data_IF_118336239182
#
_entry.id   IF_118336239182
#
_cell.length_a   1.000
_cell.length_b   1.000
_cell.length_c   1.000
_cell.angle_alpha   90.00
_cell.angle_beta   90.00
_cell.angle_gamma   90.00
#
_symmetry.space_group_name_H-M   'P 1'
#
loop_
_entity.id
_entity.type
_entity.pdbx_description
1 polymer ?
#
# COMPACT_ATOMS: atom_id res chain seq x y z
N UNK A 1 -15.22 0.27 -18.58
CA UNK A 1 -14.65 0.29 -17.31
C UNK A 1 -14.15 1.38 -16.57
N UNK A 2 -13.47 2.19 -17.39
CA UNK A 2 -13.11 3.67 -16.28
C UNK A 2 -13.85 4.11 -15.24
N UNK A 3 -15.21 4.47 -15.75
CA UNK A 3 -16.82 4.95 -15.00
C UNK A 3 -16.80 3.82 -13.93
N UNK A 4 -16.45 2.95 -14.21
CA UNK A 4 -16.30 1.54 -12.69
C UNK A 4 -15.38 1.84 -12.03
N UNK A 5 -14.36 2.11 -12.09
CA UNK A 5 -12.96 2.72 -11.41
C UNK A 5 -13.42 3.86 -10.72
N UNK A 6 -13.60 4.98 -11.47
CA UNK A 6 -13.99 6.29 -10.63
C UNK A 6 -15.67 5.68 -9.63
N UNK A 7 -16.10 4.93 -9.89
CA UNK A 7 -17.29 4.79 -8.90
C UNK A 7 -16.81 4.01 -7.68
N UNK A 8 -16.14 3.05 -8.03
CA UNK A 8 -15.40 2.70 -6.62
C UNK A 8 -14.60 3.16 -5.87
N UNK A 9 -13.48 4.63 -6.95
CA UNK A 9 -12.69 4.96 -5.64
C UNK A 9 -14.08 6.19 -5.50
N UNK A 10 -14.81 6.52 -5.73
CA UNK A 10 -15.90 7.45 -4.99
C UNK A 10 -16.68 6.78 -3.66
N UNK A 11 -16.90 5.28 -3.88
CA UNK A 11 -17.43 4.73 -3.15
C UNK A 11 -16.44 4.29 -1.78
N UNK A 12 -15.15 4.19 -2.07
CA UNK A 12 -13.69 4.29 -0.80
C UNK A 12 -14.03 5.80 -0.60
N UNK A 13 -14.15 6.54 -1.03
CA UNK A 13 -13.92 8.02 -0.63
C UNK A 13 -15.16 8.68 0.56
N UNK A 14 -16.58 7.47 0.14
CA UNK A 14 -17.56 8.01 0.76
C UNK A 14 -17.93 7.01 1.88
N UNK A 15 -17.44 5.60 1.74
CA UNK A 15 -18.56 4.97 2.53
C UNK A 15 -16.98 4.18 3.50
N UNK A 16 -15.88 3.98 2.62
CA UNK A 16 -14.42 3.39 2.56
C UNK A 16 -15.01 1.04 3.46
N UNK A 17 -13.96 1.10 4.16
CA UNK A 17 -14.40 -0.27 4.86
C UNK A 17 -15.70 -0.40 5.48
N UNK A 18 -16.64 -1.12 5.05
CA UNK A 18 -17.64 -1.33 6.05
C UNK A 18 -17.57 -2.26 6.93
N UNK A 19 -17.41 -1.93 8.54
CA UNK A 19 -16.75 -3.16 9.32
C UNK A 19 -17.91 -4.11 9.77
N UNK A 20 -18.91 -3.71 8.96
CA UNK A 20 -20.38 -5.10 8.77
C UNK A 20 -19.97 -6.49 7.88
N UNK A 21 -19.06 -5.43 7.21
CA UNK A 21 -19.08 -6.88 6.03
C UNK A 21 -17.86 -7.40 5.63
N UNK A 22 -17.46 -9.00 5.72
CA UNK A 22 -16.52 -9.83 5.67
C UNK A 22 -15.45 -9.04 4.22
N UNK A 23 -14.18 -8.25 4.59
CA UNK A 23 -13.28 -7.84 4.07
C UNK A 23 -12.48 -8.99 3.21
N UNK A 24 -13.04 -9.14 1.67
CA UNK A 24 -12.09 -10.14 1.32
C UNK A 24 -10.79 -10.59 1.42
N UNK A 25 -9.91 -9.42 1.93
CA UNK A 25 -8.78 -9.77 2.66
C UNK A 25 -8.57 -10.68 3.87
N UNK A 26 -9.20 -10.68 4.35
CA UNK A 26 -9.86 -11.50 5.93
C UNK A 26 -9.88 -12.93 5.14
N UNK A 27 -10.75 -13.34 4.44
CA UNK A 27 -10.63 -14.78 3.50
C UNK A 27 -9.15 -14.64 2.69
N UNK A 28 -8.44 -13.96 2.22
CA UNK A 28 -7.55 -13.95 1.45
C UNK A 28 -6.23 -14.43 2.65
N UNK A 29 -6.19 -13.69 3.57
CA UNK A 29 -5.34 -13.86 4.77
C UNK A 29 -5.56 -15.48 5.41
N UNK A 30 -7.08 -16.11 5.47
CA UNK A 30 -7.31 -17.42 6.21
C UNK A 30 -6.71 -18.42 5.03
N UNK A 31 -6.99 -18.27 4.04
CA UNK A 31 -6.35 -19.23 2.66
C UNK A 31 -4.69 -19.23 2.56
N UNK A 32 -4.28 -17.93 2.95
CA UNK A 32 -2.73 -17.95 3.24
C UNK A 32 -2.06 -18.71 4.49
N UNK A 33 -3.03 -18.36 5.21
CA UNK A 33 -2.77 -19.42 6.92
C UNK A 33 -2.73 -20.63 6.69
N UNK A 34 -3.92 -21.04 6.27
CA UNK A 34 -4.42 -22.97 5.77
C UNK A 34 -3.45 -23.49 4.45
N UNK A 35 -2.77 -22.90 3.40
CA UNK A 35 -1.74 -22.84 3.01
C UNK A 35 -0.33 -23.06 3.38
N UNK A 36 -0.54 -22.01 4.51
CA UNK A 36 1.28 -22.24 5.52
C UNK A 36 1.02 -23.01 5.70
N UNK A 37 0.30 -23.36 7.08
CA UNK A 37 0.08 -24.28 7.98
C UNK A 37 0.30 -25.89 7.21
N UNK A 38 -0.63 -25.61 6.04
CA UNK A 38 0.06 -27.26 5.45
C UNK A 38 0.95 -27.67 4.83
N UNK A 39 1.77 -26.60 4.12
CA UNK A 39 3.29 -26.34 3.72
C UNK A 39 4.16 -26.98 5.03
N UNK A 40 3.71 -26.40 6.12
CA UNK A 40 4.67 -26.31 7.35
C UNK A 40 4.78 -27.70 8.12
N UNK A 41 3.84 -28.49 7.74
CA UNK A 41 3.71 -29.58 8.32
C UNK A 41 4.50 -31.02 7.42
N UNK A 42 4.49 -30.32 6.12
CA UNK A 42 5.18 -31.47 5.12
C UNK A 42 7.23 -31.12 4.87
N UNK A 43 7.45 -29.93 4.88
CA UNK A 43 8.65 -29.02 4.46
C UNK A 43 9.49 -28.71 6.12
N UNK A 44 10.47 -29.45 6.12
CA UNK A 44 11.31 -29.44 7.09
C UNK A 44 12.25 -28.68 6.89
N UNK A 45 12.62 -28.47 5.39
CA UNK A 45 14.71 -27.72 4.74
C UNK A 45 14.13 -26.76 3.84
N UNK A 46 15.05 -25.85 3.85
CA UNK A 46 15.14 -24.27 3.45
C UNK A 46 14.59 -24.76 1.59
N UNK A 47 14.66 -25.65 1.12
CA UNK A 47 14.65 -26.34 -0.43
C UNK A 47 13.01 -26.65 -0.40
N UNK A 48 12.56 -27.02 0.23
CA UNK A 48 11.12 -27.85 0.58
C UNK A 48 10.14 -26.17 0.84
N UNK A 49 10.40 -25.36 1.97
CA UNK A 49 10.11 -24.29 2.39
C UNK A 49 10.13 -23.31 1.14
N UNK A 50 11.07 -23.03 0.60
CA UNK A 50 10.81 -22.17 -0.45
C UNK A 50 10.45 -22.33 -2.21
N UNK A 51 10.11 -23.88 -2.42
CA UNK A 51 9.30 -24.76 -3.36
C UNK A 51 8.06 -24.21 -2.44
N UNK A 52 7.70 -24.40 -1.17
CA UNK A 52 6.37 -24.28 -0.53
C UNK A 52 5.74 -22.88 -0.92
N UNK A 53 6.55 -22.27 -0.80
CA UNK A 53 6.30 -21.13 -0.69
C UNK A 53 5.76 -20.24 -2.05
N UNK A 54 6.57 -20.99 -3.00
CA UNK A 54 6.16 -20.55 -4.28
C UNK A 54 4.34 -21.29 -5.14
N UNK A 55 4.46 -22.34 -4.53
CA UNK A 55 3.32 -23.08 -5.18
C UNK A 55 1.91 -22.03 -3.87
N UNK A 56 2.29 -21.99 -2.75
CA UNK A 56 1.45 -21.22 -1.81
C UNK A 56 1.23 -19.89 -2.72
N UNK A 57 2.21 -18.72 -3.40
CA UNK A 57 2.10 -17.94 -4.33
C UNK A 57 0.84 -18.37 -5.58
N UNK A 58 1.47 -19.47 -6.28
CA UNK A 58 0.69 -19.68 -7.15
C UNK A 58 -1.34 -19.90 -6.87
N UNK A 59 -0.73 -20.65 -5.82
CA UNK A 59 -2.02 -21.14 -5.54
C UNK A 59 -3.12 -19.39 -5.07
N UNK A 60 -2.68 -19.51 -4.18
CA UNK A 60 -3.81 -17.58 -3.64
C UNK A 60 -3.74 -16.89 -4.84
N UNK A 61 -2.64 -16.45 -5.26
CA UNK A 61 -3.06 -15.65 -7.06
C UNK A 61 -4.12 -16.27 -7.61
N UNK A 62 -3.79 -17.54 -8.43
CA UNK A 62 -5.04 -18.53 -9.05
C UNK A 62 -6.24 -18.47 -8.84
N UNK A 63 -6.32 -18.98 -7.45
CA UNK A 63 -7.88 -18.66 -6.71
C UNK A 63 -8.35 -17.42 -6.53
N UNK A 64 -7.54 -16.50 -6.15
CA UNK A 64 -8.23 -15.02 -6.14
C UNK A 64 -8.70 -14.82 -7.29
N UNK A 65 -7.96 -15.13 -8.60
CA UNK A 65 -8.27 -14.40 -9.09
C UNK A 65 -9.76 -15.04 -10.34
N UNK A 66 -9.73 -16.18 -10.06
CA UNK A 66 -10.31 -17.11 -10.67
C UNK A 66 -11.90 -17.09 -9.68
N UNK A 67 -11.62 -17.11 -8.91
CA UNK A 67 -12.81 -16.76 -7.99
C UNK A 67 -13.28 -15.28 -7.94
N UNK A 68 -12.65 -14.32 -7.95
CA UNK A 68 -13.20 -12.88 -8.57
C UNK A 68 -14.07 -12.79 -9.92
N UNK A 69 -13.19 -13.28 -10.92
CA UNK A 69 -13.98 -13.59 -12.22
C UNK A 69 -15.03 -14.33 -12.38
N UNK A 70 -15.24 -15.56 -11.53
CA UNK A 70 -16.57 -16.41 -11.19
C UNK A 70 -17.39 -16.13 -10.68
N UNK A 71 -17.11 -15.43 -9.99
CA UNK A 71 -18.18 -14.51 -9.29
C UNK A 71 -18.48 -13.23 -9.77
N UNK A 72 -18.54 -12.12 -10.81
CA UNK A 72 -18.67 -11.27 -11.64
C UNK A 72 -19.45 -12.36 -12.65
N UNK A 73 -18.80 -12.87 -13.44
CA UNK A 73 -19.32 -14.16 -14.14
C UNK A 73 -20.59 -14.34 -13.56
N UNK A 74 -20.81 -15.55 -12.67
CA UNK A 74 -22.14 -15.64 -12.36
C UNK A 74 -22.77 -15.05 -11.77
N UNK A 75 -22.73 -13.68 -10.89
CA UNK A 75 -23.72 -13.12 -10.43
C UNK A 75 -24.26 -12.23 -12.09
N UNK A 76 -23.64 -11.99 -13.12
CA UNK A 76 -23.77 -11.40 -14.58
C UNK A 76 -24.99 -12.26 -15.28
N UNK A 77 -24.84 -13.90 -14.82
CA UNK A 77 -25.72 -14.99 -15.80
C UNK A 77 -26.96 -14.82 -14.96
N UNK A 78 -26.95 -14.09 -13.31
CA UNK A 78 -28.29 -14.32 -12.87
C UNK A 78 -29.26 -12.66 -13.41
N UNK A 79 -27.74 -11.95 -13.69
CA UNK A 79 -28.69 -10.23 -13.80
C UNK A 79 -27.68 -9.83 -14.11
N UNK A 80 -27.20 -8.96 -15.71
CA UNK A 80 -26.36 -7.61 -16.11
C UNK A 80 -25.90 -6.58 -14.97
N UNK A 81 -27.21 -5.94 -14.43
CA UNK A 81 -26.90 -5.10 -13.19
C UNK A 81 -26.16 -5.55 -11.79
N UNK A 82 -26.23 -7.33 -11.73
CA UNK A 82 -26.17 -7.97 -10.19
C UNK A 82 -24.12 -7.78 -10.85
N UNK A 83 -24.39 -8.24 -11.67
CA UNK A 83 -22.76 -8.72 -12.58
C UNK A 83 -21.60 -7.38 -12.09
N UNK A 84 -22.21 -6.06 -13.02
CA UNK A 84 -21.85 -5.08 -12.56
C UNK A 84 -21.70 -4.42 -10.96
N UNK A 85 -22.48 -4.74 -10.01
CA UNK A 85 -22.44 -4.30 -8.88
C UNK A 85 -21.90 -5.16 -8.32
N UNK A 86 -21.70 -6.48 -8.40
CA UNK A 86 -20.45 -7.21 -7.87
C UNK A 86 -18.93 -7.26 -8.10
N UNK A 87 -19.03 -6.20 -9.48
CA UNK A 87 -17.69 -6.19 -9.83
C UNK A 87 -17.02 -4.53 -9.20
N UNK A 88 -18.45 -3.52 -8.90
CA UNK A 88 -18.10 -2.35 -8.12
C UNK A 88 -17.76 -2.79 -7.13
N UNK A 89 -18.50 -3.61 -6.17
CA UNK A 89 -18.27 -3.67 -4.84
C UNK A 89 -16.99 -4.04 -4.44
N UNK A 90 -16.66 -5.34 -5.51
CA UNK A 90 -14.96 -6.24 -5.45
C UNK A 90 -13.54 -5.23 -5.48
N UNK A 91 -14.08 -4.25 -6.29
CA UNK A 91 -13.27 -2.71 -7.11
C UNK A 91 -12.91 -1.95 -5.62
N UNK A 92 -14.36 -1.77 -5.34
CA UNK A 92 -14.10 -0.32 -3.91
C UNK A 92 -13.38 -1.24 -3.23
N UNK A 93 -13.19 -2.48 -2.72
CA UNK A 93 -12.39 -3.47 -1.46
C UNK A 93 -11.12 -3.24 -1.51
N UNK A 94 -10.86 -2.89 -3.06
CA UNK A 94 -9.17 -2.77 -3.48
C UNK A 94 -8.28 -1.63 -2.91
N UNK A 95 -9.15 -0.79 -2.95
CA UNK A 95 -8.90 1.07 -2.25
C UNK A 95 -8.93 1.09 -1.20
N UNK A 96 -7.76 2.06 -0.47
CA UNK A 96 -7.74 2.39 0.61
C UNK A 96 -7.48 3.45 1.23
N UNK A 97 -8.31 4.32 0.25
CA UNK A 97 -7.88 6.04 0.33
C UNK A 97 -8.94 6.78 1.91
N UNK A 98 -9.77 6.34 2.22
CA UNK A 98 -10.70 6.60 3.25
C UNK A 98 -9.74 6.17 4.38
N UNK A 99 -9.97 4.91 4.80
CA UNK A 99 -9.26 4.09 5.70
C UNK A 99 -7.80 4.58 6.06
N UNK A 100 -6.71 5.03 5.12
CA UNK A 100 -5.58 5.55 5.17
C UNK A 100 -5.56 7.38 5.95
N UNK A 101 -6.79 7.74 5.41
CA UNK A 101 -6.76 9.50 5.72
C UNK A 101 -7.55 8.98 7.50
N UNK A 102 -7.95 8.02 7.73
CA UNK A 102 -8.88 8.14 9.40
C UNK A 102 -7.97 7.56 9.89
N UNK A 103 -7.12 6.21 9.32
CA UNK A 103 -5.68 5.99 10.66
C UNK A 103 -4.91 7.16 10.58
N UNK A 104 -3.91 7.75 9.34
CA UNK A 104 -3.53 9.19 9.74
C UNK A 104 -4.02 10.04 10.34
N UNK A 105 -5.77 10.36 10.26
CA UNK A 105 -5.80 11.62 11.18
C UNK A 105 -6.14 10.96 12.63
N UNK A 106 -6.27 9.86 12.99
CA UNK A 106 -6.60 9.36 14.51
C UNK A 106 -4.92 9.25 15.11
N UNK A 107 -4.09 9.46 14.43
CA UNK A 107 -2.82 9.96 15.06
C UNK A 107 -2.53 11.12 15.46
N UNK A 108 -3.00 12.00 14.10
CA UNK A 108 -2.70 13.57 13.76
C UNK A 108 -3.23 14.29 14.71
N UNK A 109 -4.83 14.05 15.29
CA UNK A 109 -5.41 14.88 15.97
C UNK A 109 -5.40 14.65 17.50
N UNK A 110 -4.76 13.26 17.99
CA UNK A 110 -4.32 13.50 19.42
C UNK A 110 -2.50 14.15 19.75
N UNK A 111 -1.75 14.55 18.62
CA UNK A 111 -0.69 15.24 18.23
C UNK A 111 -0.67 16.40 18.60
N UNK A 112 -2.02 16.91 17.87
CA UNK A 112 -2.05 18.07 17.57
C UNK A 112 -2.71 18.56 19.22
N UNK A 113 -2.99 17.78 19.81
CA UNK A 113 -3.40 18.25 21.30
C UNK A 113 -2.52 17.95 22.89
N UNK A 114 -1.29 17.41 21.80
CA UNK A 114 -0.27 17.50 22.43
C UNK A 114 -0.41 16.08 23.75
N UNK A 115 -1.56 15.14 23.30
CA UNK A 115 -1.85 13.57 23.77
C UNK A 115 -0.90 12.93 22.57
N UNK A 116 0.23 12.41 23.93
CA UNK A 116 1.47 11.40 23.08
C UNK A 116 0.98 10.15 23.13
N UNK A 117 0.10 9.71 24.55
CA UNK A 117 -0.15 8.42 24.68
C UNK A 117 -0.75 8.00 24.16
N UNK A 118 -2.36 8.88 23.56
CA UNK A 118 -3.35 8.36 22.94
C UNK A 118 -2.44 8.07 21.61
N UNK A 119 -1.82 9.23 20.94
CA UNK A 119 -0.82 8.75 19.25
C UNK A 119 -0.18 8.03 19.50
N UNK A 120 0.55 7.14 20.03
CA UNK A 120 1.34 6.01 20.32
C UNK A 120 0.67 5.41 20.24
N UNK A 121 -0.60 4.76 21.41
CA UNK A 121 -1.44 3.87 20.58
C UNK A 121 -2.29 4.06 19.45
N UNK A 122 -2.36 4.68 18.83
CA UNK A 122 -3.04 4.53 17.20
C UNK A 122 -1.83 4.33 16.31
N UNK A 123 -0.66 5.19 15.95
CA UNK A 123 0.23 4.75 15.40
C UNK A 123 0.57 3.80 15.88
N UNK A 124 0.97 2.95 16.83
CA UNK A 124 1.15 1.31 16.87
C UNK A 124 -0.09 0.22 15.99
N UNK A 125 -1.13 1.01 15.74
CA UNK A 125 -2.34 0.54 14.92
C UNK A 125 -1.67 -0.06 13.18
N UNK A 126 -0.92 1.24 13.08
CA UNK A 126 -0.31 0.89 11.52
C UNK A 126 0.80 1.12 11.08
N UNK A 127 1.80 0.72 12.33
CA UNK A 127 3.29 0.75 11.88
C UNK A 127 3.65 -1.03 12.55
N UNK A 128 4.25 -1.47 11.92
CA UNK A 128 5.00 -2.63 12.65
C UNK A 128 5.86 -2.57 13.35
N UNK A 129 6.62 -1.48 14.14
CA UNK A 129 7.59 -0.74 15.05
C UNK A 129 6.87 -0.84 16.33
N UNK A 130 8.16 -1.11 17.36
CA UNK A 130 7.87 -0.50 18.66
C UNK A 130 7.28 1.08 18.67
N UNK A 131 6.11 0.79 19.66
CA UNK A 131 5.78 2.82 19.67
C UNK A 131 5.71 3.15 20.93
N UNK A 132 6.16 2.31 21.95
CA UNK A 132 5.81 2.84 23.62
C UNK A 132 6.82 3.46 23.77
N UNK A 133 7.89 4.44 23.08
CA UNK A 133 8.65 5.22 23.75
C UNK A 133 8.68 6.22 22.36
N UNK A 134 7.93 6.27 21.67
CA UNK A 134 8.24 7.08 20.73
C UNK A 134 7.91 8.94 20.94
N UNK A 135 9.00 9.75 20.83
CA UNK A 135 8.51 11.24 20.87
C UNK A 135 7.52 11.81 19.95
N UNK A 136 7.28 13.22 19.69
CA UNK A 136 6.20 13.38 18.78
C UNK A 136 6.80 12.99 17.42
N UNK A 137 8.11 13.67 17.10
CA UNK A 137 8.91 13.59 15.95
C UNK A 137 8.84 12.35 15.45
N UNK A 138 9.11 11.51 15.66
CA UNK A 138 9.29 10.18 15.86
C UNK A 138 8.12 9.27 15.65
N UNK A 139 6.35 9.43 16.32
CA UNK A 139 4.82 9.49 16.30
C UNK A 139 4.91 9.78 14.22
N UNK A 140 5.35 10.99 14.01
CA UNK A 140 5.07 11.87 13.01
C UNK A 140 5.38 11.29 12.04
N UNK A 141 6.88 10.99 12.07
CA UNK A 141 7.71 10.14 11.15
C UNK A 141 6.92 9.13 10.68
N UNK A 142 6.91 8.38 11.96
CA UNK A 142 6.41 6.87 11.52
C UNK A 142 4.69 6.95 10.54
N UNK A 143 4.36 8.46 11.05
CA UNK A 143 2.87 8.45 10.49
C UNK A 143 3.01 8.72 9.30
N UNK A 144 4.14 9.60 8.30
CA UNK A 144 4.04 9.99 7.26
C UNK A 144 4.82 8.45 6.39
N UNK A 145 5.71 8.14 7.22
CA UNK A 145 6.31 6.91 6.39
C UNK A 145 5.19 6.29 5.80
N UNK A 146 4.34 5.49 6.85
CA UNK A 146 3.06 4.87 6.23
C UNK A 146 2.33 5.47 5.61
N UNK A 147 1.85 6.77 5.68
CA UNK A 147 1.10 7.28 4.55
C UNK A 147 1.93 7.04 3.21
N UNK A 148 2.75 7.71 3.14
CA UNK A 148 4.15 7.35 1.85
C UNK A 148 3.34 6.32 1.32
N UNK A 149 4.44 5.10 1.67
CA UNK A 149 4.11 3.63 1.52
C UNK A 149 2.47 3.13 1.14
N UNK A 150 1.79 3.27 1.93
CA UNK A 150 0.32 2.88 1.90
C UNK A 150 -0.43 3.33 0.52
N UNK A 151 -0.09 4.86 0.05
CA UNK A 151 -0.41 5.35 -0.70
C UNK A 151 0.15 4.57 -2.23
N UNK A 152 1.18 3.81 -2.17
CA UNK A 152 1.75 3.22 -3.48
C UNK A 152 0.67 1.93 -3.36
N UNK A 153 0.81 0.87 -2.02
CA UNK A 153 0.50 0.22 -2.13
C UNK A 153 -1.40 0.00 -1.87
N UNK A 154 -1.82 0.73 -1.26
CA UNK A 154 -3.54 1.01 -1.13
C UNK A 154 -4.15 1.43 -2.37
N UNK A 155 -3.43 2.11 -2.46
CA UNK A 155 -4.07 3.35 -3.97
C UNK A 155 -3.57 2.91 -5.52
N UNK A 156 -2.07 3.55 -5.59
CA UNK A 156 -2.05 3.35 -6.87
C UNK A 156 -1.61 2.15 -7.65
N UNK A 157 -0.90 1.04 -6.65
CA UNK A 157 -0.99 -0.24 -7.38
C UNK A 157 -2.41 -1.22 -7.55
N UNK A 158 -3.57 -1.00 -6.48
CA UNK A 158 -4.73 -1.64 -6.93
C UNK A 158 -5.29 -0.58 -8.24
N UNK A 159 -5.24 0.45 -8.40
CA UNK A 159 -5.75 1.59 -9.38
C UNK A 159 -5.51 0.58 -10.34
N UNK A 160 -3.26 0.76 -10.58
CA UNK A 160 -2.93 0.69 -11.92
C UNK A 160 -3.79 -0.74 -12.69
N UNK A 161 -3.24 -2.27 -11.35
CA UNK A 161 -4.14 -2.90 -11.95
C UNK A 161 -5.79 -3.04 -12.25
N UNK A 162 -6.14 -2.29 -11.60
CA UNK A 162 -7.92 -2.25 -12.13
C UNK A 162 -8.06 -1.60 -13.15
N UNK A 163 -6.91 -0.42 -13.88
CA UNK A 163 -7.22 -0.40 -15.19
C UNK A 163 -6.86 -1.20 -16.16
N UNK A 164 -5.86 -2.39 -16.04
CA UNK A 164 -5.62 -3.45 -16.74
C UNK A 164 -6.45 -4.47 -17.14
N UNK A 165 -7.00 -4.90 -15.49
CA UNK A 165 -7.27 -6.13 -15.53
C UNK A 165 -8.67 -6.20 -14.78
N UNK A 166 -8.87 -4.91 -14.13
CA UNK A 166 -10.84 -4.89 -13.23
C UNK A 166 -10.31 -5.47 -12.13
N UNK A 167 -11.39 -5.93 -11.86
CA UNK A 167 -11.16 -6.39 -10.45
C UNK A 167 -10.52 -7.24 -10.67
N UNK A 168 -10.88 -8.37 -10.69
CA UNK A 168 -9.70 -9.84 -10.68
C UNK A 168 -8.51 -9.30 -10.81
N UNK A 169 -7.55 -8.31 -11.38
CA UNK A 169 -6.54 -7.98 -11.32
C UNK A 169 -6.35 -7.59 -10.24
N UNK A 170 -6.99 -5.98 -9.78
CA UNK A 170 -7.29 -5.59 -8.75
C UNK A 170 -7.06 -6.64 -7.38
N UNK A 171 -7.69 -6.88 -7.41
CA UNK A 171 -7.93 -8.39 -6.23
C UNK A 171 -6.94 -9.35 -6.28
N UNK A 172 -6.08 -10.03 -6.91
CA UNK A 172 -4.58 -10.72 -7.56
C UNK A 172 -4.34 -9.54 -6.45
N UNK A 173 -3.57 -8.38 -7.15
CA UNK A 173 -2.69 -7.35 -6.35
C UNK A 173 -2.81 -7.25 -4.94
N UNK A 174 -4.37 -7.38 -4.56
CA UNK A 174 -4.64 -7.20 -3.27
C UNK A 174 -4.16 -8.62 -1.93
N UNK A 175 -4.10 -9.62 -2.76
CA UNK A 175 -3.33 -10.75 -2.21
C UNK A 175 -2.27 -10.90 -2.40
N UNK A 176 -1.30 -10.70 -3.23
CA UNK A 176 0.05 -10.23 -3.69
C UNK A 176 0.67 -9.44 -2.34
N UNK A 177 -0.37 -8.19 -2.27
CA UNK A 177 0.33 -7.79 -0.63
C UNK A 177 -0.27 -7.71 0.44
N UNK A 178 -1.21 -8.32 0.33
CA UNK A 178 -1.57 -9.22 1.81
C UNK A 178 -0.58 -10.32 2.43
N UNK A 179 -0.02 -11.15 1.13
CA UNK A 179 0.78 -12.47 1.45
C UNK A 179 2.41 -11.80 2.32
N UNK A 180 3.22 -10.52 1.42
CA UNK A 180 4.57 -10.07 1.54
C UNK A 180 3.70 -9.36 3.26
N UNK A 181 2.58 -8.35 3.53
CA UNK A 181 2.38 -8.16 5.09
C UNK A 181 2.33 -9.10 5.75
N UNK A 182 1.81 -10.34 5.51
CA UNK A 182 1.57 -11.56 6.59
C UNK A 182 3.18 -12.64 6.54
N UNK A 183 3.66 -12.84 5.75
CA UNK A 183 5.03 -14.11 5.69
C UNK A 183 6.04 -13.57 4.86
N UNK A 184 5.75 -12.11 4.23
CA UNK A 184 7.27 -11.52 3.49
C UNK A 184 8.19 -11.31 4.46
N UNK A 185 8.41 -11.28 5.19
CA UNK A 185 9.28 -10.46 6.37
C UNK A 185 10.54 -11.30 6.47
N UNK A 186 11.57 -10.82 6.61
CA UNK A 186 12.69 -11.74 6.65
C UNK A 186 13.00 -11.93 7.87
N UNK A 187 12.22 -12.77 8.88
CA UNK A 187 12.69 -13.03 9.97
C UNK A 187 12.72 -14.78 9.43
N UNK A 188 13.54 -15.79 10.95
CA UNK A 188 13.72 -16.90 10.09
C UNK A 188 12.69 -17.79 10.10
N UNK A 189 12.01 -17.22 10.89
CA UNK A 189 10.36 -18.27 10.64
C UNK A 189 9.60 -18.46 9.37
N UNK A 190 10.12 -17.42 8.10
CA UNK A 190 9.63 -17.06 7.09
C UNK A 190 10.53 -17.01 5.75
N UNK A 191 12.14 -16.51 6.35
CA UNK A 191 13.14 -16.52 5.47
C UNK A 191 13.14 -17.52 3.96
N UNK A 192 12.47 -18.67 4.44
CA UNK A 192 12.84 -19.61 3.04
C UNK A 192 11.28 -19.07 2.44
N UNK A 193 10.11 -19.46 2.99
CA UNK A 193 8.66 -19.70 3.01
C UNK A 193 8.09 -17.91 1.88
N UNK A 194 8.38 -17.21 2.86
CA UNK A 194 7.82 -16.15 2.39
C UNK A 194 8.70 -15.03 1.15
N UNK A 195 9.79 -16.07 1.21
CA UNK A 195 10.78 -15.52 -0.17
C UNK A 195 10.08 -15.20 -1.36
N UNK A 196 9.16 -16.27 -1.89
CA UNK A 196 7.96 -15.80 -3.65
C UNK A 196 7.40 -14.54 -3.10
N UNK A 197 6.63 -14.62 -1.88
CA UNK A 197 5.63 -13.62 -1.50
C UNK A 197 6.71 -11.86 -1.82
N UNK A 198 7.36 -12.07 -0.79
CA UNK A 198 8.41 -10.70 -1.31
C UNK A 198 8.83 -10.62 -2.15
N UNK A 199 9.33 -11.34 -3.15
CA UNK A 199 9.53 -11.05 -4.62
C UNK A 199 8.75 -10.80 -5.35
N UNK A 200 7.28 -11.11 -5.81
CA UNK A 200 6.31 -10.97 -6.12
C UNK A 200 5.82 -9.69 -6.26
N UNK A 201 5.92 -9.39 -4.68
CA UNK A 201 4.95 -7.90 -4.33
C UNK A 201 6.06 -6.56 -4.76
N UNK A 202 7.54 -6.68 -4.30
CA UNK A 202 8.12 -6.21 -5.07
C UNK A 202 8.53 -5.95 -6.47
N UNK A 203 7.92 -7.34 -7.61
CA UNK A 203 7.67 -6.84 -8.88
C UNK A 203 6.43 -5.75 -9.09
N UNK A 204 5.54 -6.31 -8.20
CA UNK A 204 3.92 -6.25 -8.93
C UNK A 204 3.99 -4.01 -8.40
N UNK A 205 4.54 -4.18 -7.74
CA UNK A 205 4.53 -2.63 -7.00
C UNK A 205 5.63 -1.77 -7.69
N UNK A 206 6.52 -2.36 -8.50
CA UNK A 206 7.77 -2.16 -8.92
C UNK A 206 7.90 -1.02 -10.13
N UNK A 207 6.44 -0.92 -11.25
CA UNK A 207 5.89 0.01 -12.37
C UNK A 207 5.38 1.21 -11.18
N UNK A 208 4.02 0.88 -10.53
CA UNK A 208 3.51 1.86 -9.72
C UNK A 208 4.07 2.77 -8.57
N UNK A 209 5.36 2.28 -8.33
CA UNK A 209 6.35 2.94 -6.99
C UNK A 209 6.79 4.10 -8.20
N UNK A 210 7.44 3.77 -9.37
CA UNK A 210 8.30 4.94 -10.28
C UNK A 210 7.01 5.88 -10.43
N UNK A 211 5.89 5.41 -10.97
CA UNK A 211 4.92 6.32 -11.22
C UNK A 211 4.10 7.37 -10.30
N UNK A 212 4.38 6.59 -9.13
CA UNK A 212 4.00 7.61 -8.10
C UNK A 212 5.06 8.89 -7.26
N UNK A 213 6.02 7.61 -7.66
CA UNK A 213 7.57 9.00 -7.46
C UNK A 213 7.37 10.59 -8.57
N UNK A 214 6.81 10.18 -9.99
CA UNK A 214 7.14 10.88 -10.92
C UNK A 214 5.86 11.75 -10.52
N UNK A 215 4.68 11.50 -10.02
CA UNK A 215 3.49 11.94 -9.86
C UNK A 215 3.66 12.91 -8.22
N UNK A 216 4.04 12.47 -7.57
CA UNK A 216 4.74 13.32 -6.34
C UNK A 216 5.71 14.19 -6.84
N UNK A 217 6.35 14.43 -7.87
CA UNK A 217 7.77 15.27 -8.21
C UNK A 217 6.40 16.64 -9.10
N UNK A 218 5.92 15.98 -9.91
CA UNK A 218 4.99 16.93 -9.99
C UNK A 218 4.05 18.24 -9.19
N UNK A 219 3.57 17.11 -8.13
CA UNK A 219 2.99 17.80 -7.32
C UNK A 219 3.87 18.57 -6.21
N UNK A 220 4.72 18.32 -5.92
CA UNK A 220 5.71 19.09 -5.32
C UNK A 220 6.38 20.60 -6.03
N UNK A 221 5.72 21.26 -6.99
CA UNK A 221 6.14 22.07 -7.21
C UNK A 221 5.62 23.53 -6.31
N UNK A 222 4.68 23.47 -6.12
CA UNK A 222 3.67 24.29 -5.31
C UNK A 222 4.16 23.79 -3.29
N UNK A 223 4.90 22.99 -3.54
CA UNK A 223 5.38 22.21 -2.03
C UNK A 223 6.68 22.90 -1.24
N UNK A 224 6.49 23.03 -0.08
CA UNK A 224 8.14 23.60 0.94
C UNK A 224 9.26 23.65 0.47
N UNK A 225 9.60 21.81 0.29
CA UNK A 225 10.47 21.35 -0.51
C UNK A 225 10.57 21.81 -1.91
N UNK A 226 9.71 21.52 -2.82
CA UNK A 226 9.80 22.15 -4.18
C UNK A 226 10.04 20.77 -5.20
N UNK A 227 9.76 21.23 -6.18
CA UNK A 227 10.13 19.92 -7.55
C UNK A 227 11.78 19.22 -7.34
N UNK A 228 12.65 20.21 -7.12
CA UNK A 228 14.02 19.73 -7.57
C UNK A 228 14.29 19.01 -5.72
N UNK A 229 13.88 19.22 -4.94
CA UNK A 229 13.95 18.54 -3.54
C UNK A 229 13.47 17.31 -4.20
N UNK A 230 12.59 17.20 -4.19
CA UNK A 230 11.71 15.86 -4.58
C UNK A 230 12.44 14.65 -5.36
N UNK A 231 12.47 15.23 -6.63
CA UNK A 231 13.41 14.54 -7.38
C UNK A 231 14.58 14.43 -7.06
N UNK A 232 15.20 15.15 -6.16
CA UNK A 232 16.91 14.61 -5.49
C UNK A 232 16.59 13.13 -4.75
N UNK A 233 15.70 14.27 -3.80
CA UNK A 233 15.40 13.05 -2.70
C UNK A 233 15.15 11.19 -3.33
N UNK A 234 14.15 11.39 -4.21
CA UNK A 234 13.82 10.04 -4.95
C UNK A 234 15.14 9.62 -5.48
N UNK A 235 15.71 10.15 -6.47
CA UNK A 235 16.81 9.60 -6.73
C UNK A 235 18.27 8.64 -6.08
N UNK A 236 18.41 9.97 -5.13
CA UNK A 236 19.55 10.02 -4.40
C UNK A 236 19.06 8.65 -3.02
N UNK A 237 18.11 9.27 -2.35
CA UNK A 237 17.98 8.66 -1.01
C UNK A 237 17.10 6.89 -1.31
N UNK A 238 16.10 6.71 -2.33
CA UNK A 238 15.21 5.96 -2.21
C UNK A 238 15.71 4.52 -2.61
N UNK A 239 16.78 4.42 -3.38
CA UNK A 239 17.66 3.66 -3.32
C UNK A 239 18.20 2.66 -2.01
N UNK A 240 18.69 3.43 -1.68
CA UNK A 240 19.30 3.04 -0.02
C UNK A 240 18.42 2.20 0.64
N UNK A 241 16.92 2.34 0.88
CA UNK A 241 15.83 1.80 1.03
C UNK A 241 16.29 0.21 0.75
N UNK A 242 15.50 -1.05 2.06
CA UNK A 242 15.72 -2.32 1.81
C UNK A 242 14.31 -2.65 0.77
N UNK A 243 13.47 -1.92 0.49
CA UNK A 243 12.47 -2.13 -0.38
C UNK A 243 12.70 -1.40 -1.75
N UNK A 244 12.51 -1.88 -2.65
CA UNK A 244 13.22 -1.00 -4.02
C UNK A 244 12.10 -0.21 -4.38
N UNK A 245 10.89 -0.60 -4.04
CA UNK A 245 9.56 0.50 -3.96
C UNK A 245 9.19 1.46 -3.02
N UNK A 246 9.38 1.00 -1.70
CA UNK A 246 9.03 1.55 -0.41
C UNK A 246 9.31 3.40 -0.53
N UNK A 247 11.18 3.09 -0.79
CA UNK A 247 11.36 4.16 -0.11
C UNK A 247 11.25 5.64 -1.25
N UNK A 248 10.66 5.30 -2.35
CA UNK A 248 10.31 5.95 -3.88
C UNK A 248 9.28 7.14 -3.08
N UNK A 249 8.27 6.40 -2.53
CA UNK A 249 7.35 7.62 -2.06
C UNK A 249 7.65 7.77 -0.98
N UNK A 250 8.13 7.50 0.29
CA UNK A 250 8.93 7.86 1.32
C UNK A 250 9.71 9.37 1.07
N UNK A 251 11.19 8.92 0.05
CA UNK A 251 11.97 10.03 -0.45
C UNK A 251 11.36 11.16 -1.15
N UNK A 252 10.00 10.99 -1.86
CA UNK A 252 9.49 11.86 -2.22
C UNK A 252 8.58 12.49 -2.13
N UNK A 253 7.94 12.32 -0.02
CA UNK A 253 7.15 12.99 0.43
C UNK A 253 8.22 13.75 1.56
N UNK A 254 9.66 13.10 2.12
CA UNK A 254 10.31 13.93 2.17
C UNK A 254 11.11 15.01 1.68
N UNK A 255 11.39 14.55 0.29
CA UNK A 255 12.02 16.22 -0.56
C UNK A 255 10.91 17.05 -0.63
N UNK A 256 9.46 16.53 -0.77
CA UNK A 256 8.15 17.54 -1.22
C UNK A 256 7.81 18.46 0.01
N UNK A 257 8.43 18.16 1.06
CA UNK A 257 7.82 19.02 2.56
C UNK A 257 9.11 19.70 2.98
N UNK A 258 10.38 19.21 2.52
CA UNK A 258 11.40 19.93 3.04
C UNK A 258 11.78 18.99 4.18
N UNK A 259 11.67 17.70 4.49
CA UNK A 259 11.31 17.12 6.08
C UNK A 259 12.59 15.92 5.43
N UNK A 260 12.93 15.20 6.57
CA UNK A 260 13.92 13.76 6.84
C UNK A 260 13.20 12.88 7.51
N UNK A 261 13.10 11.93 7.08
CA UNK A 261 12.54 10.59 7.05
C UNK A 261 13.47 9.26 7.20
N UNK A 262 13.24 8.49 7.47
CA UNK A 262 14.46 7.27 8.16
C UNK A 262 15.14 7.35 9.44
N UNK A 263 16.01 6.29 9.75
CA UNK A 263 16.17 6.78 10.87
C UNK A 263 16.64 5.26 11.67
N UNK A 264 16.70 5.60 13.08
CA UNK A 264 16.80 4.30 14.17
C UNK A 264 14.94 3.90 14.23
N UNK A 265 14.62 2.61 13.53
CA UNK A 265 13.44 1.77 14.56
C UNK A 265 13.43 1.20 15.39
N UNK A 266 12.55 0.22 16.17
CA UNK A 266 12.86 -0.82 17.34
C UNK A 266 11.77 -1.91 16.92
N UNK A 267 12.29 -3.16 16.62
CA UNK A 267 11.07 -4.14 15.82
C UNK A 267 11.27 -5.15 17.49
N UNK A 268 10.72 -5.27 18.19
CA UNK A 268 10.86 -6.38 19.39
C UNK A 268 12.03 -5.98 20.00
N UNK A 269 12.07 -5.30 20.20
CA UNK A 269 13.04 -4.16 20.91
C UNK A 269 14.62 -4.20 20.24
N UNK A 270 14.81 -4.62 18.64
CA UNK A 270 16.13 -4.77 18.05
C UNK A 270 16.10 -3.69 17.64
N UNK A 271 17.15 -2.65 17.28
CA UNK A 271 16.93 -1.69 16.75
C UNK A 271 17.53 -2.01 15.08
N UNK A 272 17.03 -1.56 13.77
CA UNK A 272 16.76 -1.27 12.85
C UNK A 272 17.26 -0.13 12.48
N UNK A 273 18.20 0.28 12.11
CA UNK A 273 18.67 1.83 10.48
C UNK A 273 18.08 1.36 9.61
N UNK A 274 17.67 2.55 9.32
CA UNK A 274 16.99 3.02 7.87
C UNK A 274 17.52 4.06 7.56
N UNK A 275 18.34 4.21 6.24
CA UNK A 275 18.86 5.42 5.46
C UNK A 275 17.93 6.45 5.88
N UNK A 276 18.55 7.80 5.87
CA UNK A 276 17.77 8.88 6.03
C UNK A 276 17.24 9.09 4.53
N UNK A 277 16.05 10.06 3.92
CA UNK A 277 15.49 10.35 2.58
C UNK A 277 15.13 11.88 2.87
N UNK A 278 15.98 12.46 2.03
CA UNK A 278 15.40 13.98 1.86
C UNK A 278 16.68 14.55 3.15
N UNK A 279 16.16 15.79 3.13
CA UNK A 279 17.31 17.02 3.96
C UNK A 279 15.95 17.98 4.68
N UNK A 280 16.12 17.80 5.77
CA UNK A 280 15.50 18.24 7.07
C UNK A 280 15.81 20.46 6.66
N UNK A 281 14.82 20.87 6.31
CA UNK A 281 14.46 22.32 5.41
C UNK A 281 13.98 22.61 6.96
N UNK A 282 12.95 21.66 7.35
CA UNK A 282 11.88 22.18 8.29
C UNK A 282 12.08 20.99 9.39
N UNK A 283 11.65 21.21 10.60
CA UNK A 283 11.53 20.47 11.68
C UNK A 283 10.09 19.47 11.25
N UNK A 284 10.08 18.45 11.74
CA UNK A 284 9.29 17.53 11.38
C UNK A 284 8.19 17.29 12.71
N UNK A 285 6.93 18.06 12.54
CA UNK A 285 5.92 18.53 13.01
C UNK A 285 4.33 17.77 12.83
N UNK A 286 2.96 17.42 13.57
CA UNK A 286 2.10 16.64 13.38
C UNK A 286 1.31 17.37 12.01
N UNK A 287 1.50 18.73 11.60
CA UNK A 287 1.16 19.37 10.74
C UNK A 287 1.53 18.45 8.90
N UNK A 288 2.64 17.91 9.41
CA UNK A 288 2.69 17.04 8.37
C UNK A 288 2.40 15.97 7.58
N UNK A 289 1.47 15.37 8.94
CA UNK A 289 0.51 14.22 8.75
C UNK A 289 -0.51 14.63 7.41
N UNK A 290 -0.95 15.76 7.91
CA UNK A 290 -2.14 16.40 7.12
C UNK A 290 -1.15 16.65 5.60
N UNK A 291 -0.26 17.28 5.30
CA UNK A 291 0.20 17.53 4.23
C UNK A 291 0.83 16.42 3.09
N UNK A 292 0.97 15.16 3.89
CA UNK A 292 1.63 14.31 3.35
C UNK A 292 0.04 13.54 2.95
N UNK A 293 -0.97 13.29 3.50
CA UNK A 293 -2.15 12.84 2.77
C UNK A 293 -2.42 13.87 1.90
N UNK A 294 -2.58 15.54 2.06
CA UNK A 294 -2.76 16.43 0.83
C UNK A 294 -2.05 15.60 -0.37
N UNK A 295 -1.04 15.19 -0.63
CA UNK A 295 -0.26 14.82 -1.33
C UNK A 295 -0.46 13.59 -2.01
N UNK A 296 -1.26 12.33 -1.31
CA UNK A 296 -1.51 11.07 -1.72
C UNK A 296 -2.85 11.50 -2.29
N UNK A 297 -3.79 12.39 -2.12
CA UNK A 297 -5.30 12.85 -2.48
C UNK A 297 -4.80 13.20 -4.13
N UNK A 298 -3.89 13.95 -4.44
CA UNK A 298 -3.23 14.40 -5.55
C UNK A 298 -2.33 13.10 -6.24
N UNK A 299 -1.85 12.34 -5.72
CA UNK A 299 -1.37 11.04 -6.43
C UNK A 299 -2.19 10.19 -6.80
N UNK A 300 -3.44 9.94 -6.10
CA UNK A 300 -4.43 9.65 -6.26
C UNK A 300 -4.89 10.32 -7.41
N UNK A 301 -5.74 11.35 -7.73
CA UNK A 301 -6.13 11.75 -8.48
C UNK A 301 -5.76 11.58 -10.12
N UNK A 302 -4.01 12.11 -10.35
CA UNK A 302 -3.18 11.93 -11.47
C UNK A 302 -2.86 10.70 -12.16
N UNK A 303 -3.24 9.37 -10.84
CA UNK A 303 -3.37 7.78 -10.98
C UNK A 303 -4.11 7.45 -12.11
N UNK A 304 -5.51 8.12 -11.58
CA UNK A 304 -6.97 8.09 -11.87
C UNK A 304 -6.94 8.51 -13.42
N UNK A 305 -6.41 9.79 -13.63
CA UNK A 305 -6.52 10.89 -14.86
C UNK A 305 -5.30 9.73 -15.62
N UNK A 306 -4.19 9.54 -15.17
CA UNK A 306 -3.63 8.70 -16.66
C UNK A 306 -3.82 7.45 -16.63
N UNK A 307 -4.35 6.95 -15.97
CA UNK A 307 -5.19 5.20 -16.40
C UNK A 307 -6.45 5.84 -17.25
N UNK A 308 -7.22 6.69 -16.83
CA UNK A 308 -8.36 7.53 -18.02
C UNK A 308 -7.85 7.26 -18.81
N UNK A 309 -6.64 8.30 -18.83
CA UNK A 309 -6.47 8.75 -20.62
C UNK A 309 -5.92 7.31 -21.02
N UNK A 310 -4.97 6.54 -20.52
CA UNK A 310 -4.27 5.43 -21.51
C UNK A 310 -5.45 4.51 -21.69
N UNK A 311 -6.47 4.51 -21.06
CA UNK A 311 -7.27 4.10 -21.72
C UNK A 311 -8.54 4.58 -23.01
N UNK A 312 -8.70 5.87 -22.99
CA UNK A 312 -8.81 6.38 -23.44
C UNK A 312 -8.22 6.30 -25.06
N UNK A 313 -7.04 6.83 -25.16
CA UNK A 313 -6.34 6.42 -26.33
C UNK A 313 -6.24 5.41 -27.15
N UNK A 314 -5.96 3.90 -25.85
CA UNK A 314 -6.14 2.45 -25.99
C UNK A 314 -7.78 2.20 -27.30
N UNK A 315 -8.52 2.86 -26.34
CA UNK A 315 -9.93 2.46 -26.74
C UNK A 315 -10.48 3.18 -28.49
N UNK A 316 -9.42 4.52 -28.36
CA UNK A 316 -9.73 5.53 -29.57
C UNK A 316 -9.30 4.65 -31.03
N UNK A 317 -8.34 4.08 -31.09
CA UNK A 317 -7.45 3.16 -31.80
C UNK A 317 -7.67 1.85 -32.40
N UNK A 318 -8.56 1.55 -32.22
CA UNK A 318 -9.82 -0.02 -32.70
C UNK A 318 -11.38 0.77 -32.76
#
# INVERSE_FOLDING_TARGET
>A
MSVLILAALLIDLLVGDPRCLPHPVVLMGSLIQKCEALIRKTATDATALRIGGVLLVIAVCTVTYFITQGLIWLAGTVHPWLGLAVHLWLLSTTLAVKSLHQHARAVAEPLARGDIVTARQKVSLIVGRDCENLNEREITRATVETVAENTVDGIVSPLFYAFIGGAPLAMTYKAINTMDSMIGHRHQDYLYLGWAAARLDDLANYLPARLAGVFYSFLSIGSPGGFTSTVRAVLRDAPAHPSPNSGIPEAAVAGALGIQLGGTNYYRGEASHRPFMGKEKYPLTYRHIQQALHLTYGVTALTVLAGVLVRFVLESRF
#
